data_IF_581453137028
#
_entry.id   IF_581453137028
#
_cell.length_a   1.000
_cell.length_b   1.000
_cell.length_c   1.000
_cell.angle_alpha   90.00
_cell.angle_beta   90.00
_cell.angle_gamma   90.00
#
_symmetry.space_group_name_H-M   'P 1'
#
loop_
_entity.id
_entity.type
_entity.pdbx_description
1 polymer ?
#
# COMPACT_ATOMS: atom_id res chain seq x y z
N UNK A 1 -2.98 -19.18 39.74
CA UNK A 1 -3.70 -19.33 38.19
C UNK A 1 -4.17 -17.80 38.15
N UNK A 2 -3.38 -17.39 36.92
CA UNK A 2 -3.34 -16.09 36.79
C UNK A 2 -4.34 -15.58 35.78
N UNK A 3 -5.60 -14.75 36.19
CA UNK A 3 -6.34 -14.67 35.45
C UNK A 3 -5.59 -13.56 34.28
N UNK A 4 -5.28 -13.68 32.94
CA UNK A 4 -5.07 -12.91 32.05
C UNK A 4 -6.55 -12.36 31.67
N UNK A 5 -7.17 -11.61 31.89
CA UNK A 5 -8.14 -10.66 30.72
C UNK A 5 -7.39 -9.09 30.95
N UNK A 6 -6.84 -9.13 29.94
CA UNK A 6 -6.41 -7.92 29.04
C UNK A 6 -7.60 -7.54 27.92
N UNK A 7 -8.46 -6.29 28.57
CA UNK A 7 -9.70 -6.20 27.65
C UNK A 7 -9.12 -6.13 26.33
N UNK A 8 -9.61 -6.72 25.42
CA UNK A 8 -9.45 -6.21 24.06
C UNK A 8 -10.18 -4.98 23.81
N UNK A 9 -9.33 -3.54 23.64
CA UNK A 9 -9.50 -2.20 23.10
C UNK A 9 -9.76 -2.35 22.19
N UNK A 10 -10.76 -1.74 21.49
CA UNK A 10 -11.32 -1.06 20.21
C UNK A 10 -10.05 -0.32 19.77
N UNK A 11 -9.44 0.03 19.31
CA UNK A 11 -8.50 1.47 18.60
C UNK A 11 -9.12 1.57 17.03
N UNK A 12 -9.48 2.61 16.68
CA UNK A 12 -9.80 3.92 15.42
C UNK A 12 -8.23 4.47 15.25
N UNK A 13 -7.83 3.52 14.06
CA UNK A 13 -6.25 4.36 13.72
C UNK A 13 -6.52 4.78 12.39
N UNK A 14 -5.94 5.89 12.07
CA UNK A 14 -6.30 6.74 10.35
C UNK A 14 -4.80 6.15 9.93
N UNK A 15 -5.08 5.58 8.69
CA UNK A 15 -3.45 5.07 7.74
C UNK A 15 -4.07 5.83 6.63
N UNK A 16 -3.12 6.77 6.66
CA UNK A 16 -3.18 6.71 4.49
C UNK A 16 -2.30 5.85 3.83
N UNK A 17 -2.85 5.46 2.44
CA UNK A 17 -2.82 4.06 1.38
C UNK A 17 -0.80 4.42 1.79
N UNK A 18 0.11 4.95 1.97
CA UNK A 18 0.93 4.82 1.77
C UNK A 18 1.75 4.14 3.44
N UNK A 19 1.06 3.96 4.29
CA UNK A 19 1.40 3.97 5.72
C UNK A 19 0.96 2.26 5.78
N UNK A 20 -0.46 1.95 4.85
CA UNK A 20 -1.10 1.21 5.24
C UNK A 20 0.32 -0.04 4.62
N UNK A 21 0.34 0.30 2.94
CA UNK A 21 1.19 -0.31 2.36
C UNK A 21 2.62 -0.83 2.90
N UNK A 22 3.31 0.63 3.74
CA UNK A 22 4.36 0.14 4.43
C UNK A 22 4.43 -1.02 5.51
N UNK A 23 3.28 -0.97 5.85
CA UNK A 23 3.04 -1.89 7.68
C UNK A 23 3.00 -3.40 7.13
N UNK A 24 2.47 -3.18 5.33
CA UNK A 24 2.03 -5.03 4.98
C UNK A 24 3.72 -5.09 4.48
N UNK A 25 4.46 -4.18 3.99
CA UNK A 25 5.60 -4.73 3.22
C UNK A 25 6.89 -5.40 4.46
N UNK A 26 6.13 -4.29 5.70
CA UNK A 26 7.15 -4.68 6.87
C UNK A 26 6.73 -5.96 7.59
N UNK A 27 5.50 -6.87 7.21
CA UNK A 27 4.76 -7.77 7.80
C UNK A 27 4.59 -7.50 8.75
N UNK A 28 3.65 -6.75 9.19
CA UNK A 28 2.91 -5.97 10.49
C UNK A 28 1.13 -6.46 10.06
N UNK A 29 0.84 -5.96 9.01
CA UNK A 29 -0.22 -6.33 8.21
C UNK A 29 -0.51 -7.62 7.95
N UNK A 30 -0.97 -8.20 8.30
CA UNK A 30 -1.07 -9.38 7.32
C UNK A 30 -2.85 -9.88 7.22
N UNK A 31 -2.70 -11.18 6.18
CA UNK A 31 -3.78 -11.30 5.73
C UNK A 31 -4.10 -13.12 6.21
N UNK A 32 -4.72 -13.47 6.69
CA UNK A 32 -4.69 -14.70 7.65
C UNK A 32 -4.96 -15.97 5.96
N UNK A 33 -4.57 -17.12 6.27
CA UNK A 33 -5.66 -17.95 5.45
C UNK A 33 -6.96 -18.74 5.30
N UNK A 34 -6.87 -18.74 6.63
CA UNK A 34 -8.42 -18.76 7.08
C UNK A 34 -9.51 -18.00 6.29
N UNK A 35 -9.37 -17.70 5.04
CA UNK A 35 -10.05 -16.73 4.37
C UNK A 35 -11.05 -16.88 3.05
N UNK A 36 -12.42 -16.61 2.99
CA UNK A 36 -13.11 -17.19 1.90
C UNK A 36 -12.23 -16.76 0.56
N UNK A 37 -12.19 -17.68 -0.28
CA UNK A 37 -11.57 -17.98 -1.56
C UNK A 37 -11.79 -16.64 -2.07
N UNK A 38 -10.94 -15.93 -2.91
CA UNK A 38 -10.87 -14.72 -3.70
C UNK A 38 -12.16 -14.57 -4.76
N UNK A 39 -12.82 -13.95 -4.75
CA UNK A 39 -14.22 -13.68 -5.81
C UNK A 39 -14.08 -12.25 -6.76
N UNK A 40 -12.80 -11.70 -6.14
CA UNK A 40 -13.27 -9.88 -6.54
C UNK A 40 -12.66 -10.16 -8.44
N UNK A 41 -13.40 -10.04 -9.43
CA UNK A 41 -12.56 -9.77 -10.87
C UNK A 41 -12.11 -8.37 -11.15
N UNK A 42 -11.98 -8.35 -12.25
CA UNK A 42 -11.23 -7.18 -13.00
C UNK A 42 -12.04 -5.79 -12.97
N UNK A 43 -13.38 -6.26 -12.42
CA UNK A 43 -14.09 -4.85 -12.46
C UNK A 43 -14.52 -4.71 -11.38
N UNK A 44 -14.00 -5.78 -10.00
CA UNK A 44 -14.42 -5.06 -8.62
C UNK A 44 -12.94 -4.01 -8.53
N UNK A 45 -11.89 -4.58 -8.65
CA UNK A 45 -10.59 -4.16 -8.88
C UNK A 45 -10.96 -2.39 -9.67
N UNK A 46 -11.26 -2.63 -10.49
CA UNK A 46 -11.48 -0.83 -11.38
C UNK A 46 -12.33 -0.17 -9.75
N UNK A 47 -13.77 -0.62 -9.59
CA UNK A 47 -14.68 0.34 -9.05
C UNK A 47 -13.38 0.76 -7.77
N UNK A 48 -13.08 -0.12 -6.90
CA UNK A 48 -12.27 0.21 -5.92
C UNK A 48 -11.28 1.29 -6.15
N UNK A 49 -10.95 1.28 -7.62
CA UNK A 49 -9.67 2.43 -7.62
C UNK A 49 -10.51 3.12 -8.11
N UNK A 50 -11.68 3.30 -8.86
CA UNK A 50 -12.55 4.76 -9.29
C UNK A 50 -12.92 4.91 -8.15
N UNK A 51 -13.79 4.67 -7.27
CA UNK A 51 -13.85 5.50 -5.92
C UNK A 51 -12.89 5.93 -5.22
N UNK A 52 -11.53 5.01 -5.47
CA UNK A 52 -10.47 6.28 -4.33
C UNK A 52 -10.13 7.48 -5.02
N UNK A 53 -10.53 7.34 -6.67
CA UNK A 53 -9.68 8.83 -7.56
C UNK A 53 -11.10 9.64 -6.75
N UNK A 54 -12.38 9.10 -6.94
CA UNK A 54 -13.45 10.06 -7.09
C UNK A 54 -13.57 10.57 -5.46
N UNK A 55 -12.83 9.90 -4.51
CA UNK A 55 -13.02 10.37 -3.14
C UNK A 55 -13.81 9.71 -2.21
N UNK A 56 -14.97 8.70 -2.82
CA UNK A 56 -15.61 7.93 -2.41
C UNK A 56 -15.05 7.04 -1.44
N UNK A 57 -15.85 6.90 -0.25
CA UNK A 57 -15.44 6.29 0.94
C UNK A 57 -15.12 4.53 0.63
N UNK A 58 -14.06 3.74 0.70
CA UNK A 58 -14.08 2.66 0.21
C UNK A 58 -14.34 1.90 2.00
N UNK A 59 -14.93 2.35 2.61
CA UNK A 59 -15.13 1.61 3.85
C UNK A 59 -13.84 1.82 4.71
N UNK A 60 -13.86 0.77 5.92
CA UNK A 60 -12.66 0.45 7.33
C UNK A 60 -12.18 -1.37 7.01
N UNK A 61 -10.95 -1.40 7.54
CA UNK A 61 -10.33 -2.22 7.47
C UNK A 61 -10.31 -2.43 8.81
N UNK A 62 -11.15 -3.87 8.97
CA UNK A 62 -10.95 -4.63 10.96
C UNK A 62 -9.62 -5.34 11.09
N UNK A 63 -9.10 -5.00 12.28
CA UNK A 63 -7.56 -5.99 12.25
C UNK A 63 -7.77 -6.63 14.02
N UNK A 64 -7.44 -7.70 14.41
CA UNK A 64 -6.95 -8.51 15.15
C UNK A 64 -5.45 -8.27 15.69
N UNK A 65 -5.05 -7.48 16.63
CA UNK A 65 -3.58 -7.63 17.00
C UNK A 65 -3.17 -8.82 18.24
N UNK A 66 -2.43 -9.57 17.53
CA UNK A 66 -1.77 -10.82 17.91
C UNK A 66 -0.65 -10.93 17.81
N UNK A 67 0.56 -12.13 18.60
CA UNK A 67 1.72 -12.48 17.95
C UNK A 67 1.52 -13.15 16.61
N UNK A 68 2.12 -13.74 15.85
CA UNK A 68 2.28 -14.10 14.30
C UNK A 68 3.77 -14.74 14.12
N UNK A 69 3.82 -15.89 14.15
CA UNK A 69 4.95 -16.43 13.44
C UNK A 69 5.60 -15.80 12.10
N UNK A 70 6.94 -16.72 11.48
CA UNK A 70 7.47 -16.39 10.68
C UNK A 70 6.27 -16.69 9.19
N UNK A 71 6.27 -15.66 8.26
CA UNK A 71 5.70 -16.52 7.23
C UNK A 71 5.80 -15.88 5.82
N UNK A 72 5.42 -16.53 4.69
CA UNK A 72 5.37 -15.69 3.31
C UNK A 72 3.97 -15.78 2.77
N UNK A 73 3.47 -14.26 2.72
CA UNK A 73 2.34 -13.95 2.12
C UNK A 73 2.01 -13.66 1.24
N UNK A 74 0.61 -13.76 -0.03
CA UNK A 74 0.60 -13.70 -1.12
C UNK A 74 -0.14 -12.82 -0.73
N UNK A 75 -0.32 -11.39 -2.10
CA UNK A 75 -1.14 -10.81 -2.05
C UNK A 75 -1.44 -10.53 -3.35
N UNK A 76 -2.23 -11.37 -4.39
CA UNK A 76 -2.23 -11.30 -5.91
C UNK A 76 -0.71 -11.56 -6.86
N UNK A 77 -0.23 -10.29 -7.31
CA UNK A 77 1.05 -10.94 -7.96
C UNK A 77 2.64 -10.45 -6.81
N UNK A 78 2.23 -9.95 -5.55
CA UNK A 78 2.75 -9.46 -4.49
C UNK A 78 3.21 -10.71 -3.79
N UNK A 79 4.48 -11.00 -3.45
CA UNK A 79 4.66 -12.15 -2.19
C UNK A 79 5.36 -11.21 -1.05
N UNK A 80 5.32 -11.40 0.30
CA UNK A 80 5.92 -10.83 1.00
C UNK A 80 6.06 -11.54 2.23
N UNK A 81 7.56 -11.44 2.42
CA UNK A 81 8.11 -12.59 3.18
C UNK A 81 7.83 -11.29 4.81
N UNK A 82 7.14 -12.52 5.86
CA UNK A 82 7.15 -11.77 7.31
C UNK A 82 8.03 -12.21 8.02
N UNK A 83 8.61 -11.23 8.96
CA UNK A 83 9.34 -11.54 10.02
C UNK A 83 8.43 -11.91 11.70
N UNK A 84 8.74 -13.33 12.11
CA UNK A 84 8.53 -13.32 13.74
C UNK A 84 8.15 -12.10 14.31
N UNK A 85 6.56 -11.56 15.12
CA UNK A 85 6.27 -10.70 15.29
C UNK A 85 5.28 -11.08 16.72
N UNK A 86 5.30 -9.66 18.01
CA UNK A 86 4.39 -9.99 18.71
C UNK A 86 3.17 -9.46 18.77
N UNK A 87 3.50 -8.07 17.72
CA UNK A 87 1.96 -7.01 17.27
C UNK A 87 1.85 -6.87 16.05
N UNK A 88 1.53 -8.51 15.77
CA UNK A 88 0.91 -8.50 14.35
C UNK A 88 -0.49 -7.72 14.14
N UNK A 89 -0.85 -7.44 13.32
CA UNK A 89 -2.18 -7.26 12.86
C UNK A 89 -3.12 -8.07 11.59
N UNK A 90 -3.67 -8.71 12.15
CA UNK A 90 -4.56 -9.81 11.30
C UNK A 90 -5.42 -9.05 10.91
N UNK A 91 -6.05 -8.93 9.13
CA UNK A 91 -6.71 -8.61 9.16
C UNK A 91 -8.15 -9.47 9.14
N UNK A 92 -9.41 -8.91 9.72
CA UNK A 92 -10.77 -9.90 9.82
C UNK A 92 -11.59 -9.66 8.94
N UNK A 93 -11.58 -8.04 8.41
CA UNK A 93 -12.59 -7.60 7.40
C UNK A 93 -11.67 -6.95 5.99
N UNK A 94 -12.44 -6.40 5.50
CA UNK A 94 -11.80 -5.59 4.31
C UNK A 94 -10.24 -6.73 3.34
N UNK A 95 -10.08 -7.58 3.06
CA UNK A 95 -9.29 -8.75 2.70
C UNK A 95 -8.85 -8.45 1.77
N UNK A 96 -9.68 -8.72 0.59
CA UNK A 96 -10.33 -8.44 -0.79
C UNK A 96 -9.80 -6.81 -1.60
N UNK A 97 -10.25 -5.26 -0.29
CA UNK A 97 -9.70 -4.16 -0.79
C UNK A 97 -8.14 -4.47 -0.61
N UNK A 98 -7.49 -4.73 0.76
CA UNK A 98 -6.47 -4.82 1.03
C UNK A 98 -5.37 -5.24 0.06
N UNK A 99 -5.84 -6.78 -0.55
CA UNK A 99 -4.73 -7.72 -1.56
C UNK A 99 -4.76 -6.67 -2.79
N UNK A 100 -6.40 -5.86 -3.06
CA UNK A 100 -6.06 -5.49 -4.39
C UNK A 100 -5.38 -4.00 -4.15
N UNK A 101 -5.17 -3.37 -3.18
CA UNK A 101 -4.05 -2.33 -3.16
C UNK A 101 -2.95 -2.35 -3.16
N UNK A 102 -2.38 -3.59 -2.38
CA UNK A 102 -1.13 -4.00 -2.48
C UNK A 102 -0.96 -4.45 -3.87
N UNK A 103 -1.48 -5.27 -4.31
CA UNK A 103 -1.44 -6.09 -5.61
C UNK A 103 -1.22 -5.46 -6.62
N UNK A 104 -1.86 -4.55 -6.37
CA UNK A 104 -1.79 -3.19 -7.97
C UNK A 104 -0.96 -2.29 -7.74
N UNK A 105 -0.39 -1.67 -6.59
CA UNK A 105 0.55 -0.63 -6.35
C UNK A 105 1.97 -0.85 -5.80
N UNK A 106 2.00 -2.60 -5.71
CA UNK A 106 3.01 -2.67 -5.23
C UNK A 106 4.14 -3.80 -5.98
N UNK A 107 2.80 -4.38 -7.05
CA UNK A 107 3.68 -5.54 -8.76
C UNK A 107 5.36 -4.44 -9.12
N UNK A 108 6.01 -5.31 -9.12
CA UNK A 108 7.23 -4.88 -9.89
C UNK A 108 7.05 -4.21 -11.39
N UNK A 109 6.27 -5.45 -12.08
CA UNK A 109 5.62 -5.45 -13.35
C UNK A 109 4.31 -5.50 -13.54
N UNK A 110 3.57 -6.02 -14.67
CA UNK A 110 2.51 -6.89 -14.92
C UNK A 110 3.11 -7.83 -15.02
N UNK A 111 1.87 -8.70 -14.78
CA UNK A 111 2.22 -10.18 -14.44
C UNK A 111 0.79 -10.71 -14.84
N UNK A 112 1.40 -11.56 -16.31
CA UNK A 112 -0.15 -12.28 -17.25
C UNK A 112 -0.80 -13.26 -16.10
N UNK A 113 -0.45 -13.89 -15.39
CA UNK A 113 -1.06 -14.79 -14.29
C UNK A 113 -1.44 -14.11 -13.01
N UNK A 114 -1.73 -12.64 -13.03
CA UNK A 114 -2.47 -12.42 -12.39
C UNK A 114 -3.06 -10.30 -13.19
N UNK A 115 -3.16 -10.68 -14.41
CA UNK A 115 -4.08 -10.00 -14.79
C UNK A 115 -4.68 -8.97 -14.90
N UNK A 116 -6.05 -9.02 -13.71
CA UNK A 116 -6.73 -7.96 -13.40
C UNK A 116 -6.13 -7.16 -12.46
N UNK A 117 -4.98 -7.24 -11.75
CA UNK A 117 -3.93 -6.30 -10.68
C UNK A 117 -2.55 -5.39 -12.15
N UNK A 118 -2.85 -5.61 -12.80
CA UNK A 118 -2.34 -4.94 -14.09
C UNK A 118 -2.32 -3.61 -14.83
N UNK A 119 -2.89 -2.49 -13.36
CA UNK A 119 -4.16 -1.41 -14.02
C UNK A 119 -3.60 -0.29 -14.10
N UNK A 120 -4.29 0.39 -14.87
CA UNK A 120 -3.70 1.55 -15.89
C UNK A 120 -4.52 2.52 -15.61
N UNK A 121 -4.45 4.11 -15.14
CA UNK A 121 -5.00 5.19 -15.46
C UNK A 121 -4.95 6.02 -16.89
N UNK A 122 -5.69 6.02 -18.14
CA UNK A 122 -5.72 6.68 -19.08
C UNK A 122 -5.77 8.22 -18.73
N UNK A 123 -4.88 8.96 -19.02
CA UNK A 123 -4.57 10.60 -18.31
C UNK A 123 -5.32 11.67 -19.20
N UNK A 124 -5.83 11.31 -20.33
CA UNK A 124 -6.49 11.65 -21.60
C UNK A 124 -8.46 11.47 -20.89
N UNK A 125 -8.28 10.40 -20.85
CA UNK A 125 -9.63 9.84 -21.01
C UNK A 125 -10.41 10.02 -19.84
N UNK A 126 -9.34 9.85 -18.48
CA UNK A 126 -9.50 9.71 -17.31
C UNK A 126 -10.47 8.23 -17.17
N UNK A 127 -9.96 7.43 -17.17
CA UNK A 127 -10.65 5.52 -17.54
C UNK A 127 -9.83 4.81 -16.91
N UNK A 128 -10.10 3.84 -16.43
CA UNK A 128 -9.40 2.60 -16.20
C UNK A 128 -9.44 1.31 -17.54
N UNK A 129 -8.06 1.03 -16.91
CA UNK A 129 -7.60 0.12 -17.90
C UNK A 129 -6.47 -0.71 -17.66
N UNK A 130 -7.16 -2.16 -18.23
CA UNK A 130 -6.27 -3.23 -18.06
C UNK A 130 -5.34 -3.91 -18.85
N UNK A 131 -4.11 -4.68 -18.64
CA UNK A 131 -3.02 -4.99 -19.65
C UNK A 131 -3.31 -6.42 -19.45
N UNK A 132 -2.99 -7.04 -20.50
CA UNK A 132 -3.02 -8.54 -20.61
C UNK A 132 -1.40 -8.80 -19.95
N UNK A 133 -0.52 -8.18 -19.88
CA UNK A 133 0.96 -7.82 -19.61
C UNK A 133 1.71 -8.23 -20.96
N UNK A 134 1.31 -8.78 -21.51
CA UNK A 134 1.64 -9.29 -23.17
C UNK A 134 2.41 -8.32 -24.40
N UNK A 135 1.12 -7.59 -24.34
CA UNK A 135 0.83 -6.11 -25.57
C UNK A 135 1.45 -5.29 -25.15
N UNK A 136 1.72 -4.59 -26.01
CA UNK A 136 2.39 -2.99 -25.57
C UNK A 136 0.93 -2.53 -25.48
N UNK A 137 1.10 -1.19 -24.34
CA UNK A 137 -0.06 -0.67 -23.67
C UNK A 137 0.38 1.07 -24.03
N UNK A 138 -0.85 1.86 -24.32
CA UNK A 138 -0.59 2.96 -24.69
C UNK A 138 0.36 3.84 -24.07
N UNK A 139 1.14 4.56 -24.65
CA UNK A 139 1.90 5.38 -23.95
C UNK A 139 1.13 6.22 -22.87
N UNK A 140 -0.04 6.79 -23.16
CA UNK A 140 -0.84 7.77 -22.15
C UNK A 140 -1.34 6.73 -21.15
N UNK A 141 -1.19 5.78 -21.14
CA UNK A 141 -1.82 5.06 -19.63
C UNK A 141 -0.67 4.85 -18.51
N UNK A 142 -0.89 5.83 -17.23
CA UNK A 142 -0.29 5.49 -16.35
C UNK A 142 -0.33 4.32 -15.45
N UNK A 143 0.87 3.14 -15.54
CA UNK A 143 0.90 2.36 -14.62
C UNK A 143 1.04 2.63 -12.76
N UNK A 144 -0.01 2.21 -12.37
CA UNK A 144 -0.77 2.43 -11.26
C UNK A 144 0.45 2.03 -9.92
N UNK A 145 1.11 1.03 -10.40
CA UNK A 145 2.17 0.23 -9.61
C UNK A 145 3.39 1.55 -9.18
N UNK A 146 3.68 2.38 -10.64
CA UNK A 146 4.41 3.13 -10.28
C UNK A 146 4.14 4.95 -9.61
N UNK A 147 2.70 4.99 -9.07
CA UNK A 147 2.31 5.86 -8.52
C UNK A 147 2.47 5.88 -7.90
N UNK A 148 2.87 4.73 -6.79
CA UNK A 148 3.19 4.32 -4.99
C UNK A 148 4.96 5.16 -5.02
N UNK A 149 5.42 4.18 -5.62
CA UNK A 149 7.22 4.64 -6.08
C UNK A 149 7.97 6.21 -5.68
N UNK A 150 6.56 7.00 -6.58
CA UNK A 150 7.05 8.16 -6.99
C UNK A 150 6.68 9.07 -5.17
N UNK A 151 5.78 8.94 -4.52
CA UNK A 151 5.37 9.96 -3.39
C UNK A 151 6.60 9.25 -2.37
N UNK A 152 7.65 7.70 -2.44
CA UNK A 152 8.07 7.55 -1.61
C UNK A 152 10.24 8.33 -2.25
N UNK A 153 10.17 8.43 -3.04
CA UNK A 153 11.56 9.54 -3.60
C UNK A 153 10.85 11.14 -3.76
N UNK A 154 9.64 11.75 -3.27
CA UNK A 154 9.44 13.19 -2.98
C UNK A 154 9.70 13.66 -1.52
N UNK A 155 9.24 12.57 -0.82
CA UNK A 155 9.58 12.49 0.56
C UNK A 155 11.17 12.10 0.98
N UNK A 156 11.71 11.47 0.58
CA UNK A 156 12.68 11.28 0.69
C UNK A 156 13.72 12.73 0.74
N UNK A 157 13.34 13.46 -0.29
CA UNK A 157 13.86 14.83 -1.06
C UNK A 157 13.49 16.24 0.20
N UNK A 158 12.62 16.05 0.73
CA UNK A 158 12.05 16.81 1.81
C UNK A 158 12.65 16.90 3.13
N UNK A 159 13.32 15.83 3.40
CA UNK A 159 13.91 15.53 4.61
C UNK A 159 15.37 16.14 4.37
N UNK A 160 15.86 16.06 2.93
CA UNK A 160 17.40 16.70 2.96
C UNK A 160 17.38 18.22 3.16
N UNK A 161 16.00 18.82 2.53
CA UNK A 161 16.70 20.57 2.21
C UNK A 161 16.15 20.65 4.10
N UNK A 162 16.11 20.17 4.69
CA UNK A 162 15.96 20.99 5.87
C UNK A 162 17.53 20.66 7.45
N UNK A 163 18.07 19.99 6.36
CA UNK A 163 19.41 20.42 7.07
C UNK A 163 20.30 20.68 6.78
N UNK A 164 20.19 21.16 5.68
CA UNK A 164 21.43 22.52 4.85
C UNK A 164 21.28 23.52 5.70
N UNK A 165 21.44 24.07 6.61
CA UNK A 165 21.54 25.24 7.57
C UNK A 165 22.64 26.31 6.07
N UNK A 166 22.28 27.08 5.57
CA UNK A 166 22.34 28.02 4.58
C UNK A 166 23.50 28.41 5.10
N UNK A 167 24.87 28.47 5.16
CA UNK A 167 25.99 29.02 5.39
C UNK A 167 26.27 30.45 4.44
N UNK A 168 26.12 31.30 4.58
CA UNK A 168 26.55 32.78 3.36
C UNK A 168 27.82 32.75 4.08
N UNK A 169 28.80 32.48 2.86
CA UNK A 169 30.04 32.95 3.06
C UNK A 169 30.02 34.67 2.39
N UNK A 170 30.88 35.23 3.10
CA UNK A 170 30.99 36.60 2.98
C UNK A 170 30.04 37.55 3.68
N UNK A 171 30.59 38.34 5.10
CA UNK A 171 30.28 39.54 5.69
C UNK A 171 31.05 39.86 6.82
N UNK A 172 32.38 40.50 6.56
CA UNK A 172 33.38 41.05 7.45
C UNK A 172 32.23 41.82 8.34
N UNK A 173 32.37 41.56 9.53
CA UNK A 173 31.91 43.05 10.71
C UNK A 173 33.18 43.30 10.77
N UNK A 174 33.22 45.05 10.38
CA UNK A 174 34.26 45.49 11.62
C UNK A 174 33.49 46.33 12.80
N UNK A 175 34.06 46.30 13.83
CA UNK A 175 33.28 46.82 15.52
C UNK A 175 34.61 48.17 14.76
N UNK A 176 33.69 49.21 15.22
CA UNK A 176 34.36 50.28 15.91
C UNK A 176 32.95 51.42 15.51
#
# INVERSE_FOLDING_TARGET
>A
MSRIHGRSQLRAELLDISELLTQVELGKIRVPDLQRAWRWDARDICDLFDSLWRGIPIGTLMMWRRSADAEILTFGPVQITCPKRTDAWLVVDGHQRLITLVGVLLSSRDDPDFQPFNLYFDLNAETWHQSTGTAPVDPAWLPLRVAHNSVRHSSGRAQTLSDERLVWPGGSVRRS
#
